data_IF_628483622286
#
_entry.id   IF_628483622286
#
_cell.length_a   1.000
_cell.length_b   1.000
_cell.length_c   1.000
_cell.angle_alpha   90.00
_cell.angle_beta   90.00
_cell.angle_gamma   90.00
#
_symmetry.space_group_name_H-M   'P 1'
#
loop_
_entity.id
_entity.type
_entity.pdbx_description
1 polymer ?
#
# COMPACT_ATOMS: atom_id res chain seq x y z
N UNK A 1 -29.45 76.22 7.72
CA UNK A 1 -30.54 75.96 6.96
C UNK A 1 -30.09 75.80 5.84
N UNK A 2 -30.64 74.73 4.99
CA UNK A 2 -30.01 74.62 3.49
C UNK A 2 -28.95 73.23 2.86
N UNK A 3 -29.91 72.03 2.84
CA UNK A 3 -30.28 71.12 2.44
C UNK A 3 -30.20 71.17 0.85
N UNK A 4 -29.47 70.24 -0.16
CA UNK A 4 -29.62 69.21 -0.73
C UNK A 4 -29.15 70.33 -2.53
N UNK A 5 -28.42 69.13 -3.31
CA UNK A 5 -28.61 67.56 -3.49
C UNK A 5 -27.56 67.57 -4.77
N UNK A 6 -26.98 66.23 -4.92
CA UNK A 6 -26.80 65.35 -6.12
C UNK A 6 -26.21 65.94 -7.13
N UNK A 7 -25.16 65.18 -7.32
CA UNK A 7 -24.65 65.10 -8.65
C UNK A 7 -23.32 63.57 -8.87
N UNK A 8 -24.07 62.56 -8.69
CA UNK A 8 -23.32 61.40 -9.85
C UNK A 8 -23.02 62.18 -11.30
N UNK A 9 -22.71 62.33 -12.06
CA UNK A 9 -21.91 60.59 -12.46
C UNK A 9 -20.54 60.70 -12.52
N UNK A 10 -20.39 59.31 -12.91
CA UNK A 10 -19.55 58.59 -13.55
C UNK A 10 -19.35 56.83 -13.04
N UNK A 11 -19.75 55.65 -13.27
CA UNK A 11 -19.66 54.79 -13.09
C UNK A 11 -17.63 54.79 -14.13
N UNK A 12 -17.01 54.76 -13.70
CA UNK A 12 -15.57 54.32 -14.33
C UNK A 12 -15.87 53.33 -14.63
N UNK A 13 -16.21 52.96 -16.18
CA UNK A 13 -16.20 51.72 -17.00
C UNK A 13 -14.96 51.13 -17.17
N UNK A 14 -14.92 50.09 -16.19
CA UNK A 14 -13.81 49.28 -16.46
C UNK A 14 -14.45 48.21 -17.83
N UNK A 15 -14.73 49.21 -18.93
CA UNK A 15 -14.43 48.29 -20.11
C UNK A 15 -13.36 48.21 -20.23
N UNK A 16 -12.79 47.11 -20.03
CA UNK A 16 -12.00 46.10 -20.83
C UNK A 16 -10.78 46.77 -21.69
N UNK A 17 -10.34 47.50 -21.49
CA UNK A 17 -8.80 47.41 -21.77
C UNK A 17 -7.85 46.03 -21.72
N UNK A 18 -8.99 45.25 -22.49
CA UNK A 18 -7.96 43.79 -22.49
C UNK A 18 -6.87 44.48 -23.96
N UNK A 19 -5.89 44.95 -23.35
CA UNK A 19 -4.23 45.17 -23.82
C UNK A 19 -4.30 43.38 -24.08
N UNK A 20 -5.04 43.14 -25.47
CA UNK A 20 -4.40 41.60 -25.97
C UNK A 20 -2.97 41.90 -26.26
N UNK A 21 -1.88 42.04 -25.69
CA UNK A 21 -0.96 41.40 -25.23
C UNK A 21 -0.53 39.50 -25.75
N UNK A 22 -0.42 39.92 -27.35
CA UNK A 22 -0.33 38.62 -28.64
C UNK A 22 0.55 38.13 -27.18
N UNK A 23 0.53 36.79 -26.43
CA UNK A 23 1.54 35.98 -26.34
C UNK A 23 2.31 35.44 -27.62
N UNK A 24 3.06 35.86 -28.20
CA UNK A 24 4.25 34.67 -29.48
C UNK A 24 4.42 33.93 -28.81
N UNK A 25 4.83 33.19 -27.25
CA UNK A 25 5.27 32.35 -27.01
C UNK A 25 3.98 31.21 -25.94
N UNK A 26 3.88 30.10 -26.47
CA UNK A 26 2.87 29.74 -25.27
C UNK A 26 3.00 28.85 -24.74
N UNK A 27 2.82 29.04 -23.41
CA UNK A 27 2.90 27.92 -22.17
C UNK A 27 1.83 27.27 -21.58
N UNK A 28 1.83 25.85 -21.82
CA UNK A 28 0.18 26.06 -21.40
C UNK A 28 0.38 24.41 -20.84
N UNK A 29 0.11 24.41 -19.44
CA UNK A 29 0.02 22.72 -18.83
C UNK A 29 -1.60 21.94 -18.88
N UNK A 30 -2.21 22.54 -19.02
CA UNK A 30 -3.63 21.64 -19.29
C UNK A 30 -4.19 22.21 -20.40
N UNK A 31 -4.65 21.75 -21.26
CA UNK A 31 -6.14 21.67 -22.56
C UNK A 31 -6.52 22.96 -22.39
N UNK A 32 -7.22 23.44 -21.36
CA UNK A 32 -7.68 24.71 -21.29
C UNK A 32 -7.15 26.03 -21.04
N UNK A 33 -6.07 25.55 -20.92
CA UNK A 33 -4.87 26.70 -20.12
C UNK A 33 -4.90 27.31 -18.62
N UNK A 34 -5.85 26.74 -18.28
CA UNK A 34 -5.68 26.74 -16.90
C UNK A 34 -4.77 26.25 -15.58
N UNK A 35 -4.43 27.07 -15.00
CA UNK A 35 -3.37 26.34 -13.81
C UNK A 35 -3.79 26.96 -12.33
N UNK A 36 -3.21 25.98 -11.50
CA UNK A 36 -3.15 26.07 -10.20
C UNK A 36 -2.34 27.25 -9.96
N UNK A 37 -2.60 28.57 -9.00
CA UNK A 37 -1.96 29.70 -8.89
C UNK A 37 -0.23 29.56 -8.18
N UNK A 38 0.25 29.61 -9.10
CA UNK A 38 1.70 29.08 -8.53
C UNK A 38 2.42 29.50 -7.88
N UNK A 39 2.00 30.82 -6.98
CA UNK A 39 2.37 31.76 -6.25
C UNK A 39 1.48 31.84 -5.23
N UNK A 40 1.69 31.53 -3.59
CA UNK A 40 0.60 32.28 -2.57
C UNK A 40 0.62 33.31 -2.49
N UNK A 41 -0.19 34.04 -1.44
CA UNK A 41 -0.45 35.29 -1.02
C UNK A 41 0.68 35.37 -0.78
N UNK A 42 0.98 36.95 -0.69
CA UNK A 42 1.82 37.54 0.40
C UNK A 42 1.90 37.45 1.88
N UNK A 43 2.99 37.10 2.31
CA UNK A 43 3.15 36.51 3.53
C UNK A 43 2.45 34.88 4.36
N UNK A 44 1.67 34.41 3.59
CA UNK A 44 1.79 33.02 3.39
C UNK A 44 2.66 31.99 3.14
N UNK A 45 2.96 30.55 3.61
CA UNK A 45 3.94 29.90 3.57
C UNK A 45 3.65 29.08 2.33
N UNK A 46 4.55 28.95 1.16
CA UNK A 46 4.28 28.38 0.18
C UNK A 46 4.00 26.75 0.39
N UNK A 47 3.34 26.17 -0.82
CA UNK A 47 3.07 24.10 -0.55
C UNK A 47 3.81 23.68 -1.68
N UNK A 48 4.74 22.83 -0.75
CA UNK A 48 5.70 22.21 -1.47
C UNK A 48 5.50 20.80 -1.89
N UNK A 49 5.60 20.29 -3.39
CA UNK A 49 5.26 18.86 -3.10
C UNK A 49 6.09 17.51 -2.07
N UNK A 50 5.48 16.26 -2.40
CA UNK A 50 6.10 15.20 -1.28
C UNK A 50 7.43 15.22 -2.51
N UNK A 51 8.62 15.21 -1.64
CA UNK A 51 10.22 15.05 -1.62
C UNK A 51 10.23 13.44 -1.94
N UNK A 52 9.41 12.53 -1.26
CA UNK A 52 9.45 11.32 -0.73
C UNK A 52 8.66 10.54 -2.59
N UNK A 53 9.56 9.31 -2.42
CA UNK A 53 8.73 8.32 -3.60
C UNK A 53 7.59 7.96 -3.20
N UNK A 54 6.46 7.77 -4.31
CA UNK A 54 5.10 7.11 -3.30
C UNK A 54 5.63 5.91 -3.29
N UNK A 55 6.31 5.67 -2.49
CA UNK A 55 6.52 4.19 -2.51
C UNK A 55 5.60 3.70 -1.16
N UNK A 56 4.66 2.17 -0.76
CA UNK A 56 3.36 1.89 0.03
C UNK A 56 3.77 1.95 1.43
N UNK A 57 5.18 1.44 1.82
CA UNK A 57 5.67 1.12 2.73
C UNK A 57 6.55 2.00 3.45
N UNK A 58 6.77 2.36 4.52
CA UNK A 58 7.20 3.30 5.20
C UNK A 58 8.86 3.56 5.20
N UNK A 59 9.34 2.65 4.57
CA UNK A 59 10.67 2.58 4.53
C UNK A 59 10.84 1.19 3.19
N UNK A 60 11.94 1.70 2.07
CA UNK A 60 12.56 2.41 2.30
C UNK A 60 12.51 4.17 2.00
N UNK A 61 12.63 4.56 2.58
CA UNK A 61 13.15 6.54 2.09
C UNK A 61 13.15 7.05 1.41
N UNK A 62 12.99 6.82 0.18
CA UNK A 62 13.48 7.31 -1.16
C UNK A 62 12.87 8.74 -1.62
N UNK A 63 14.16 9.81 -1.83
CA UNK A 63 13.61 10.47 -2.71
C UNK A 63 13.62 10.43 -4.24
N UNK A 64 12.29 11.59 -4.51
CA UNK A 64 11.64 11.20 -6.05
C UNK A 64 12.82 11.30 -6.70
N UNK A 65 13.44 10.15 -7.48
CA UNK A 65 13.82 10.16 -8.77
C UNK A 65 13.96 11.59 -9.89
N UNK A 66 14.72 11.73 -10.58
CA UNK A 66 14.64 12.72 -11.72
C UNK A 66 12.88 12.19 -12.66
N UNK A 67 13.77 11.22 -13.35
CA UNK A 67 12.10 10.42 -13.43
C UNK A 67 10.76 10.84 -12.91
N UNK A 68 10.67 10.70 -11.47
CA UNK A 68 9.36 10.26 -11.11
C UNK A 68 8.63 12.44 -10.91
N UNK A 69 10.04 12.94 -11.10
CA UNK A 69 9.41 14.38 -10.93
C UNK A 69 9.27 15.04 -12.59
N UNK A 70 9.82 13.75 -13.62
CA UNK A 70 8.82 14.66 -14.69
C UNK A 70 7.58 14.03 -14.93
N UNK A 71 7.13 12.22 -14.11
CA UNK A 71 5.49 11.99 -14.38
C UNK A 71 4.94 12.65 -13.01
N UNK A 72 5.82 13.52 -11.98
CA UNK A 72 4.67 14.75 -10.80
C UNK A 72 4.38 16.08 -12.24
N UNK A 73 5.26 16.47 -13.02
CA UNK A 73 4.79 17.71 -13.94
C UNK A 73 4.07 16.81 -15.03
N UNK A 74 3.14 16.46 -15.31
CA UNK A 74 2.53 15.59 -16.33
C UNK A 74 3.35 15.01 -17.66
N UNK A 75 4.98 15.01 -17.55
CA UNK A 75 5.25 13.86 -18.65
C UNK A 75 5.31 12.65 -18.45
N UNK A 76 5.37 12.13 -19.54
CA UNK A 76 5.67 10.40 -19.64
C UNK A 76 6.72 9.61 -19.60
N UNK A 77 7.53 10.81 -18.45
CA UNK A 77 9.35 9.95 -17.78
C UNK A 77 10.42 10.48 -19.01
N UNK A 78 9.99 11.01 -19.77
CA UNK A 78 11.11 11.70 -20.72
C UNK A 78 10.37 13.06 -21.61
N UNK A 79 11.31 13.93 -21.63
CA UNK A 79 10.66 15.06 -21.76
C UNK A 79 10.00 15.03 -23.26
N UNK A 80 10.12 14.39 -24.35
CA UNK A 80 9.47 14.19 -25.77
C UNK A 80 7.96 13.32 -25.56
N UNK A 81 7.71 12.85 -24.33
CA UNK A 81 6.24 12.05 -24.42
C UNK A 81 5.44 12.70 -23.12
N UNK A 82 4.28 12.94 -24.02
CA UNK A 82 3.17 13.56 -23.38
C UNK A 82 4.06 14.94 -23.14
N UNK A 83 3.16 15.95 -22.42
CA UNK A 83 2.77 17.19 -21.60
C UNK A 83 3.20 17.80 -23.24
N UNK A 84 3.45 19.27 -22.59
CA UNK A 84 3.48 20.40 -23.24
C UNK A 84 4.47 20.48 -24.60
N UNK A 85 5.62 20.04 -24.25
CA UNK A 85 6.66 19.71 -25.63
C UNK A 85 6.49 18.84 -26.61
N UNK A 86 5.25 18.56 -26.51
CA UNK A 86 4.55 17.60 -27.59
C UNK A 86 3.32 18.17 -28.03
N UNK A 87 2.60 18.94 -27.52
CA UNK A 87 1.50 18.99 -27.43
C UNK A 87 1.27 20.39 -27.90
N UNK A 88 2.27 21.76 -27.73
CA UNK A 88 1.86 22.82 -28.28
C UNK A 88 2.90 22.77 -29.88
N UNK A 89 2.86 23.55 -30.65
CA UNK A 89 3.29 23.20 -31.51
C UNK A 89 4.58 24.15 -31.89
N UNK A 90 5.42 23.61 -32.64
CA UNK A 90 7.23 24.06 -32.40
C UNK A 90 7.12 25.38 -33.02
N UNK A 91 6.54 25.70 -34.25
CA UNK A 91 6.32 27.19 -34.58
C UNK A 91 4.94 27.97 -34.83
N UNK A 92 4.83 29.14 -35.35
CA UNK A 92 4.31 29.49 -36.06
C UNK A 92 5.15 30.77 -37.41
N UNK A 93 3.90 31.09 -38.15
CA UNK A 93 4.10 32.14 -38.93
C UNK A 93 3.76 33.44 -38.34
N UNK A 94 4.91 34.48 -38.72
CA UNK A 94 4.52 35.97 -38.26
C UNK A 94 3.30 36.28 -38.43
N UNK A 95 2.61 36.35 -39.18
CA UNK A 95 1.16 36.81 -39.69
C UNK A 95 -0.38 36.03 -38.32
N UNK A 96 0.75 35.11 -37.52
CA UNK A 96 0.20 34.18 -36.66
C UNK A 96 -0.79 33.07 -37.21
N UNK A 97 -0.05 32.63 -38.54
CA UNK A 97 -1.01 31.26 -38.90
C UNK A 97 -0.23 30.57 -38.63
N UNK A 98 -1.11 29.06 -38.00
CA UNK A 98 -0.84 27.89 -37.65
C UNK A 98 0.23 27.13 -38.16
N UNK A 99 1.09 26.38 -37.99
CA UNK A 99 1.54 25.22 -38.61
C UNK A 99 0.91 23.96 -39.28
N UNK A 100 0.96 23.31 -40.18
CA UNK A 100 -0.06 22.43 -40.95
C UNK A 100 0.02 21.04 -40.02
N UNK A 101 -0.72 20.32 -40.17
CA UNK A 101 -1.87 18.76 -39.10
C UNK A 101 0.05 17.57 -39.99
N UNK A 102 0.97 17.65 -39.15
CA UNK A 102 1.64 16.54 -39.56
C UNK A 102 1.10 15.17 -39.67
N UNK A 103 1.37 14.42 -40.30
CA UNK A 103 0.65 12.52 -40.03
C UNK A 103 1.48 12.13 -38.72
N UNK A 104 2.36 12.69 -38.03
CA UNK A 104 2.87 12.10 -36.83
C UNK A 104 1.68 12.77 -35.66
N UNK A 105 1.55 13.94 -35.85
CA UNK A 105 0.56 14.72 -35.34
C UNK A 105 -0.56 14.25 -35.51
N UNK A 106 -1.14 13.86 -36.13
CA UNK A 106 -2.42 12.84 -36.56
C UNK A 106 -2.36 12.05 -35.72
N UNK A 107 -1.68 10.61 -36.29
CA UNK A 107 -1.70 9.73 -35.20
C UNK A 107 -1.51 9.67 -34.07
N UNK A 108 -0.61 11.36 -33.59
CA UNK A 108 -0.37 11.07 -31.74
C UNK A 108 -2.11 11.68 -31.44
N UNK A 109 -2.72 12.48 -31.90
CA UNK A 109 -4.09 12.33 -31.75
C UNK A 109 -4.78 11.11 -31.84
N UNK A 110 -4.66 10.26 -32.62
CA UNK A 110 -5.53 9.35 -32.29
C UNK A 110 -5.31 8.24 -31.68
N UNK A 111 -3.95 8.34 -30.85
CA UNK A 111 -3.57 7.41 -29.77
C UNK A 111 -4.18 8.19 -28.61
N UNK A 112 -4.32 9.26 -28.34
CA UNK A 112 -5.41 10.18 -27.34
C UNK A 112 -6.62 9.48 -27.53
N UNK A 113 -7.22 9.72 -28.31
CA UNK A 113 -8.58 9.05 -28.64
C UNK A 113 -8.56 7.64 -28.06
N UNK A 114 -7.60 7.19 -28.47
CA UNK A 114 -7.58 5.62 -28.71
C UNK A 114 -7.65 5.28 -26.71
N UNK A 115 -6.95 5.86 -25.98
CA UNK A 115 -6.62 6.05 -24.84
C UNK A 115 -8.24 6.24 -24.10
N UNK A 116 -8.61 7.50 -24.73
CA UNK A 116 -10.07 7.61 -23.99
C UNK A 116 -10.99 6.53 -24.67
N UNK A 117 -10.85 5.72 -25.52
CA UNK A 117 -11.69 4.96 -26.07
C UNK A 117 -11.60 3.87 -25.10
N UNK A 118 -10.29 3.49 -24.73
CA UNK A 118 -9.96 2.56 -23.62
C UNK A 118 -10.62 2.86 -22.43
N UNK A 119 -10.75 3.85 -21.53
CA UNK A 119 -10.85 3.92 -20.46
C UNK A 119 -12.59 3.83 -20.67
N UNK A 120 -13.42 4.40 -21.49
CA UNK A 120 -15.05 4.46 -21.72
C UNK A 120 -15.05 2.89 -21.60
N UNK A 121 -14.84 2.43 -22.89
CA UNK A 121 -15.37 1.03 -23.28
C UNK A 121 -14.92 -0.18 -21.70
N UNK A 122 -13.84 0.19 -21.03
CA UNK A 122 -13.60 -0.61 -20.05
C UNK A 122 -14.60 -0.16 -18.68
N UNK A 123 -14.93 1.01 -18.78
CA UNK A 123 -15.64 1.54 -18.00
C UNK A 123 -17.25 0.87 -18.02
N UNK A 124 -17.73 1.12 -18.97
CA UNK A 124 -18.59 0.39 -19.44
C UNK A 124 -19.22 -0.89 -19.53
N UNK A 125 -17.42 -1.83 -19.78
CA UNK A 125 -17.86 -3.18 -19.49
C UNK A 125 -18.20 -3.42 -18.04
N UNK A 126 -17.63 -2.63 -17.10
CA UNK A 126 -17.61 -3.08 -15.46
C UNK A 126 -18.90 -2.52 -15.41
N UNK A 127 -19.30 -1.77 -15.75
CA UNK A 127 -21.07 -1.14 -15.60
C UNK A 127 -22.14 -2.34 -15.88
N UNK A 128 -22.25 -2.76 -17.41
CA UNK A 128 -22.69 -3.92 -17.81
C UNK A 128 -22.49 -5.11 -16.49
N UNK A 129 -21.48 -5.51 -16.53
CA UNK A 129 -20.74 -6.59 -15.40
C UNK A 129 -21.98 -6.39 -14.22
N UNK A 130 -21.43 -5.28 -13.28
CA UNK A 130 -22.88 -4.48 -12.62
C UNK A 130 -23.79 -5.35 -12.45
N UNK A 131 -24.52 -4.42 -13.60
CA UNK A 131 -26.04 -4.80 -14.18
C UNK A 131 -26.30 -6.09 -13.90
N UNK A 132 -25.60 -6.71 -14.60
CA UNK A 132 -25.86 -8.14 -14.75
C UNK A 132 -25.82 -9.24 -13.35
N UNK A 133 -25.07 -8.32 -11.82
CA UNK A 133 -24.61 -8.96 -10.83
C UNK A 133 -23.88 -10.12 -11.20
N UNK A 134 -23.04 -9.70 -12.02
CA UNK A 134 -21.69 -10.79 -12.43
C UNK A 134 -20.58 -9.99 -11.66
N UNK A 135 -20.06 -8.98 -10.98
CA UNK A 135 -19.37 -8.94 -10.22
C UNK A 135 -19.44 -9.23 -8.42
N UNK A 136 -18.48 -10.24 -8.35
CA UNK A 136 -18.42 -10.91 -7.17
C UNK A 136 -17.91 -10.64 -5.77
N UNK A 137 -19.26 -10.59 -4.80
CA UNK A 137 -19.00 -9.83 -3.53
C UNK A 137 -17.59 -10.24 -3.14
N UNK A 138 -16.69 -11.44 -2.99
CA UNK A 138 -15.85 -11.76 -2.67
C UNK A 138 -14.43 -11.35 -3.77
N UNK A 139 -13.63 -10.73 -2.68
CA UNK A 139 -11.91 -10.03 -3.65
C UNK A 139 -11.18 -10.91 -4.30
N UNK A 140 -10.97 -11.35 -5.63
CA UNK A 140 -9.60 -12.21 -5.73
C UNK A 140 -10.58 -13.07 -6.50
N UNK A 141 -10.07 -13.69 -7.37
CA UNK A 141 -9.95 -14.73 -7.92
C UNK A 141 -9.57 -16.07 -7.28
N UNK A 142 -9.97 -17.17 -7.84
CA UNK A 142 -10.45 -18.44 -6.58
C UNK A 142 -8.77 -18.41 -6.46
N UNK A 143 -7.95 -18.92 -7.85
CA UNK A 143 -6.08 -19.00 -7.84
C UNK A 143 -5.89 -18.18 -6.65
N UNK A 144 -5.69 -16.91 -6.70
CA UNK A 144 -5.52 -16.19 -5.52
C UNK A 144 -5.92 -16.00 -4.57
N UNK A 145 -7.27 -16.50 -4.22
CA UNK A 145 -7.75 -17.03 -3.00
C UNK A 145 -7.31 -17.67 -1.92
N UNK A 146 -6.55 -18.84 -3.24
CA UNK A 146 -5.96 -20.42 -2.91
C UNK A 146 -4.20 -20.21 -2.41
N UNK A 147 -3.78 -19.32 -3.01
CA UNK A 147 -2.39 -18.29 -2.96
C UNK A 147 -2.20 -17.77 -1.55
N UNK A 148 -2.77 -16.47 -1.51
CA UNK A 148 -2.67 -15.56 -0.69
C UNK A 148 -3.33 -15.83 0.67
N UNK A 149 -3.05 -15.80 1.99
CA UNK A 149 -3.75 -15.99 2.97
C UNK A 149 -4.22 -14.61 4.00
N UNK A 150 -3.59 -13.26 2.97
CA UNK A 150 -4.10 -11.90 3.45
C UNK A 150 -5.53 -11.83 3.03
N UNK A 151 -5.86 -12.55 1.90
CA UNK A 151 -7.53 -12.86 1.70
C UNK A 151 -8.26 -13.71 2.76
N UNK A 152 -9.45 -12.87 3.71
CA UNK A 152 -10.14 -13.40 4.77
C UNK A 152 -10.94 -14.33 3.82
N UNK A 153 -11.07 -15.92 5.05
CA UNK A 153 -11.99 -16.72 4.01
C UNK A 153 -13.17 -16.53 4.49
N UNK A 154 -14.13 -16.37 3.44
CA UNK A 154 -15.69 -15.82 2.98
C UNK A 154 -16.10 -17.10 3.28
N UNK A 155 -16.25 -17.34 4.70
CA UNK A 155 -17.53 -18.22 5.42
C UNK A 155 -18.86 -18.21 5.59
N UNK A 156 -19.67 -18.27 5.88
CA UNK A 156 -21.32 -17.90 5.77
C UNK A 156 -21.45 -17.91 7.91
N UNK A 157 -21.23 -19.26 8.10
CA UNK A 157 -22.02 -19.63 9.04
C UNK A 157 -20.58 -20.46 10.56
N UNK A 158 -19.75 -20.22 9.51
CA UNK A 158 -18.75 -21.31 10.13
C UNK A 158 -17.28 -20.09 10.72
N UNK A 159 -16.85 -20.07 11.29
CA UNK A 159 -15.95 -19.47 11.92
C UNK A 159 -14.24 -19.67 11.46
N UNK A 160 -13.70 -18.46 11.17
CA UNK A 160 -12.47 -19.05 10.31
C UNK A 160 -11.54 -19.94 11.02
N UNK A 161 -11.35 -19.87 12.13
CA UNK A 161 -10.43 -20.66 12.97
C UNK A 161 -11.05 -22.51 13.65
N UNK A 162 -12.04 -22.46 12.59
CA UNK A 162 -12.66 -24.03 13.20
C UNK A 162 -14.02 -23.67 13.75
N UNK A 163 -13.55 -24.14 15.29
CA UNK A 163 -14.90 -24.09 16.03
C UNK A 163 -15.06 -22.22 17.27
N UNK A 164 -15.98 -21.70 17.04
CA UNK A 164 -15.97 -20.35 17.97
C UNK A 164 -15.10 -21.08 18.87
N UNK A 165 -14.44 -20.07 19.51
CA UNK A 165 -13.87 -19.48 20.52
C UNK A 165 -14.87 -19.71 22.15
N UNK A 166 -14.32 -20.98 22.73
CA UNK A 166 -15.61 -21.40 23.55
C UNK A 166 -16.21 -20.65 24.36
N UNK A 167 -17.81 -20.63 24.35
CA UNK A 167 -18.61 -19.67 24.66
C UNK A 167 -18.47 -20.65 26.58
N UNK A 168 -18.71 -19.98 27.49
CA UNK A 168 -18.42 -20.90 28.84
C UNK A 168 -19.46 -22.04 28.98
N UNK A 169 -20.00 -22.62 28.38
CA UNK A 169 -20.57 -23.86 28.44
C UNK A 169 -20.30 -25.00 27.81
N UNK A 170 -19.72 -25.93 28.37
CA UNK A 170 -19.52 -27.49 27.64
C UNK A 170 -20.53 -28.46 28.23
N UNK A 171 -20.99 -29.63 27.53
CA UNK A 171 -21.91 -30.32 27.64
C UNK A 171 -21.18 -31.70 28.69
N UNK A 172 -21.85 -32.74 28.94
CA UNK A 172 -21.92 -33.68 29.79
C UNK A 172 -21.08 -35.27 28.92
N UNK A 173 -21.32 -35.43 28.07
CA UNK A 173 -21.04 -36.76 27.79
C UNK A 173 -19.05 -36.49 27.29
N UNK A 174 -18.62 -35.55 26.70
CA UNK A 174 -17.33 -35.45 26.57
C UNK A 174 -16.18 -35.22 27.54
N UNK A 175 -16.95 -34.81 28.94
CA UNK A 175 -16.24 -35.14 30.33
C UNK A 175 -15.70 -36.27 30.75
N UNK A 176 -16.41 -37.50 29.95
CA UNK A 176 -15.97 -38.82 30.32
C UNK A 176 -15.15 -39.36 29.65
N UNK A 177 -14.82 -39.04 28.28
CA UNK A 177 -13.71 -39.46 27.77
C UNK A 177 -12.08 -38.74 27.96
N UNK A 178 -12.88 -37.32 27.97
CA UNK A 178 -12.00 -36.49 29.21
C UNK A 178 -11.14 -36.88 30.23
N UNK A 179 -11.75 -37.51 31.25
CA UNK A 179 -11.75 -37.70 32.70
C UNK A 179 -10.48 -38.62 32.91
N UNK A 180 -10.59 -40.17 31.65
CA UNK A 180 -10.08 -41.13 31.18
C UNK A 180 -8.38 -40.74 30.79
N UNK A 181 -8.55 -39.16 30.20
CA UNK A 181 -7.29 -39.36 29.16
C UNK A 181 -6.40 -38.00 30.10
N UNK A 182 -7.09 -37.03 30.92
CA UNK A 182 -6.58 -36.08 31.10
C UNK A 182 -5.54 -35.88 32.50
N UNK A 183 -5.65 -37.17 33.40
CA UNK A 183 -4.48 -36.84 34.48
C UNK A 183 -3.10 -37.90 34.39
N UNK A 184 -2.33 -37.71 33.70
CA UNK A 184 -1.05 -38.51 33.60
C UNK A 184 -0.35 -38.01 34.94
N UNK A 185 -0.22 -36.73 35.70
CA UNK A 185 -0.01 -36.59 36.29
C UNK A 185 -1.02 -35.52 37.57
N UNK A 186 -1.19 -35.92 39.02
CA UNK A 186 -1.93 -35.66 40.02
C UNK A 186 -0.87 -34.38 40.81
N UNK A 187 -1.56 -33.06 41.01
CA UNK A 187 -1.31 -32.30 41.83
C UNK A 187 -1.52 -32.58 43.17
N UNK A 188 -0.10 -32.00 43.66
CA UNK A 188 0.42 -32.48 44.97
C UNK A 188 -0.63 -32.11 46.55
N UNK A 189 -0.67 -33.35 47.11
CA UNK A 189 -2.17 -32.95 48.11
C UNK A 189 -1.86 -31.41 49.32
N UNK A 190 -0.70 -31.48 49.39
CA UNK A 190 -0.10 -30.34 49.90
C UNK A 190 -1.07 -28.81 49.43
N UNK A 191 -1.05 -28.80 48.12
CA UNK A 191 -1.54 -27.74 47.76
C UNK A 191 -2.73 -27.79 47.64
N UNK A 192 -3.57 -28.62 47.45
CA UNK A 192 -4.85 -28.73 47.19
C UNK A 192 -5.35 -30.75 47.88
N UNK A 193 -5.56 -30.88 48.84
CA UNK A 193 -6.00 -32.00 49.05
C UNK A 193 -7.50 -32.56 48.33
N UNK A 194 -7.16 -33.31 47.17
CA UNK A 194 -8.46 -33.97 46.02
C UNK A 194 -9.40 -34.76 46.70
N UNK A 195 -9.16 -35.06 48.12
CA UNK A 195 -9.81 -36.44 49.00
C UNK A 195 -11.17 -35.69 49.63
N UNK A 196 -10.68 -34.47 50.31
CA UNK A 196 -11.57 -33.54 50.57
C UNK A 196 -11.92 -32.28 49.83
N UNK A 197 -12.20 -33.06 48.37
CA UNK A 197 -12.77 -31.93 47.47
C UNK A 197 -11.94 -30.84 46.78
N UNK A 198 -10.88 -30.21 47.60
CA UNK A 198 -9.72 -29.16 47.13
C UNK A 198 -9.57 -28.90 45.79
N UNK A 199 -9.28 -28.21 44.83
CA UNK A 199 -9.04 -28.31 43.54
C UNK A 199 -8.01 -26.66 43.84
N UNK A 200 -7.04 -26.99 42.68
CA UNK A 200 -6.64 -25.75 42.40
C UNK A 200 -7.35 -24.91 40.93
N UNK A 201 -8.13 -23.28 41.17
CA UNK A 201 -8.62 -23.22 40.21
C UNK A 201 -7.59 -22.99 39.44
N UNK A 202 -7.16 -22.65 37.88
CA UNK A 202 -6.04 -22.11 36.73
C UNK A 202 -6.29 -20.82 37.04
N UNK A 203 -4.94 -20.08 37.48
CA UNK A 203 -4.36 -19.27 37.70
C UNK A 203 -3.90 -18.24 36.56
N UNK A 204 -4.91 -17.92 35.91
CA UNK A 204 -4.46 -17.37 34.25
C UNK A 204 -4.30 -15.59 34.81
N UNK A 205 -3.89 -15.38 35.67
CA UNK A 205 -3.54 -13.65 35.93
C UNK A 205 -2.72 -13.45 35.05
N UNK A 206 -1.28 -14.27 34.96
CA UNK A 206 -0.58 -14.21 34.26
C UNK A 206 -0.69 -14.57 32.92
N UNK A 207 -1.60 -15.19 32.37
CA UNK A 207 -1.64 -15.91 31.01
C UNK A 207 -1.42 -15.03 29.97
N UNK A 208 -0.65 -15.05 28.62
CA UNK A 208 -0.73 -14.15 27.39
C UNK A 208 -0.96 -15.12 26.58
N UNK A 209 -2.02 -14.23 25.94
CA UNK A 209 -1.97 -14.66 24.16
C UNK A 209 -1.40 -14.24 23.25
N UNK A 210 -0.70 -13.11 23.83
CA UNK A 210 0.08 -12.79 22.63
C UNK A 210 1.59 -13.86 22.21
N UNK A 211 1.56 -14.21 20.66
CA UNK A 211 2.45 -15.03 20.27
C UNK A 211 3.92 -14.76 20.98
N UNK A 212 3.93 -13.54 20.96
CA UNK A 212 5.41 -12.75 21.25
C UNK A 212 5.50 -12.47 22.49
N UNK A 213 5.56 -13.54 23.64
CA UNK A 213 5.66 -13.29 24.89
C UNK A 213 6.61 -14.72 24.54
N UNK A 214 6.27 -15.64 23.26
CA UNK A 214 7.03 -17.24 23.57
C UNK A 214 7.68 -17.22 22.18
N UNK A 215 7.76 -16.20 21.37
CA UNK A 215 8.21 -16.29 19.57
C UNK A 215 9.28 -15.60 19.77
N UNK A 216 10.59 -15.79 19.99
CA UNK A 216 11.81 -14.75 20.01
C UNK A 216 12.39 -14.62 18.71
N UNK A 217 11.86 -13.52 18.30
CA UNK A 217 12.68 -12.82 17.00
C UNK A 217 13.68 -12.13 17.09
N UNK A 218 14.48 -12.82 17.96
CA UNK A 218 16.01 -11.96 18.42
C UNK A 218 17.05 -12.63 16.94
N UNK A 219 17.34 -11.82 16.68
CA UNK A 219 18.29 -11.48 15.22
C UNK A 219 19.93 -11.19 15.83
N UNK A 220 20.55 -12.02 16.29
CA UNK A 220 21.96 -12.71 16.71
C UNK A 220 22.93 -11.84 15.58
N UNK A 221 23.34 -10.67 15.66
CA UNK A 221 24.12 -9.99 14.62
C UNK A 221 25.44 -10.25 14.44
N UNK A 222 25.88 -11.43 15.62
CA UNK A 222 27.25 -11.68 15.62
C UNK A 222 26.71 -12.84 16.62
N UNK A 223 27.25 -13.95 15.49
CA UNK A 223 27.93 -15.64 16.38
C UNK A 223 28.72 -15.17 17.81
N UNK A 224 28.50 -15.56 18.93
CA UNK A 224 29.53 -16.07 20.02
C UNK A 224 30.55 -16.63 20.00
N UNK A 225 31.80 -16.26 19.76
CA UNK A 225 32.87 -16.75 19.40
C UNK A 225 33.29 -17.66 20.86
N UNK A 226 34.15 -19.10 20.59
CA UNK A 226 34.65 -19.52 21.82
C UNK A 226 36.15 -18.91 22.53
N UNK A 227 35.72 -18.92 23.83
CA UNK A 227 36.90 -17.88 24.60
C UNK A 227 38.41 -18.93 24.72
N UNK A 228 38.45 -18.44 23.53
CA UNK A 228 40.46 -19.07 23.49
C UNK A 228 41.12 -18.47 24.95
N UNK A 229 40.76 -16.85 25.15
CA UNK A 229 41.52 -16.90 25.95
C UNK A 229 41.89 -17.15 27.33
N UNK A 230 40.93 -17.74 27.99
CA UNK A 230 40.52 -18.81 29.48
C UNK A 230 40.95 -20.12 29.38
N UNK A 231 41.90 -20.94 29.82
CA UNK A 231 42.16 -22.08 29.70
C UNK A 231 40.86 -22.81 30.22
N UNK A 232 40.06 -22.26 31.43
CA UNK A 232 39.31 -23.01 31.86
C UNK A 232 37.84 -22.91 31.14
N UNK A 233 37.43 -21.91 30.79
CA UNK A 233 36.35 -21.84 29.79
C UNK A 233 36.13 -22.26 28.16
N UNK A 234 37.78 -22.61 28.18
CA UNK A 234 37.91 -23.16 26.42
C UNK A 234 37.84 -24.18 26.72
N UNK A 235 38.35 -25.33 27.56
CA UNK A 235 38.02 -26.86 27.85
C UNK A 235 36.07 -27.01 28.02
N UNK A 236 35.81 -26.12 28.88
CA UNK A 236 33.68 -26.21 28.97
C UNK A 236 33.35 -25.68 28.20
N UNK A 237 33.46 -25.13 27.30
CA UNK A 237 32.61 -24.90 25.96
C UNK A 237 33.13 -25.42 24.42
N UNK A 238 33.62 -27.26 25.48
CA UNK A 238 34.04 -27.74 24.13
C UNK A 238 32.71 -28.19 23.00
N UNK A 239 32.81 -28.47 21.98
CA UNK A 239 31.68 -28.98 21.38
C UNK A 239 32.42 -30.24 20.29
N UNK A 240 31.72 -31.34 20.88
CA UNK A 240 31.93 -32.76 20.25
C UNK A 240 31.39 -33.44 19.39
N UNK A 241 31.65 -32.33 17.85
CA UNK A 241 31.01 -32.17 16.55
C UNK A 241 32.15 -32.78 15.66
N UNK A 242 31.57 -33.56 14.81
CA UNK A 242 32.47 -34.37 13.95
C UNK A 242 31.52 -33.63 12.61
N UNK A 243 32.69 -32.62 11.85
CA UNK A 243 31.68 -32.38 10.56
C UNK A 243 31.43 -33.52 9.62
N UNK A 244 30.03 -33.66 9.19
CA UNK A 244 29.82 -34.54 7.96
C UNK A 244 29.43 -33.63 7.20
N UNK A 245 30.19 -34.14 5.74
CA UNK A 245 29.77 -33.32 4.37
C UNK A 245 28.59 -34.24 4.20
N UNK A 246 27.30 -33.80 3.18
CA UNK A 246 26.03 -34.61 2.63
C UNK A 246 26.89 -35.26 1.97
N UNK A 247 26.71 -37.08 2.00
CA UNK A 247 27.17 -37.53 1.21
C UNK A 247 26.06 -37.68 -0.45
N UNK A 248 26.52 -37.32 -1.89
CA UNK A 248 26.42 -37.81 -2.87
C UNK A 248 24.99 -39.05 -2.45
N UNK A 249 23.77 -38.87 -2.55
CA UNK A 249 23.14 -39.81 -2.46
C UNK A 249 23.35 -40.63 -4.04
N UNK A 250 23.88 -42.01 -4.21
CA UNK A 250 23.34 -42.24 -5.68
C UNK A 250 22.21 -42.41 -5.86
N UNK A 251 21.86 -41.11 -7.14
CA UNK A 251 20.97 -41.42 -7.61
C UNK A 251 20.81 -42.78 -8.57
N UNK A 252 19.22 -43.05 -7.79
CA UNK A 252 19.35 -44.92 -9.12
C UNK A 252 19.27 -44.12 -10.49
N UNK A 253 20.14 -44.69 -11.16
CA UNK A 253 20.67 -44.80 -13.12
C UNK A 253 18.99 -44.83 -13.50
N UNK A 254 18.43 -43.78 -14.05
CA UNK A 254 17.43 -44.24 -14.81
C UNK A 254 18.01 -45.30 -16.10
N UNK A 255 17.36 -46.31 -15.45
CA UNK A 255 16.99 -47.42 -16.76
C UNK A 255 15.61 -46.92 -17.54
#
# INVERSE_FOLDING_TARGET
MRLCTVRWPAAVSTAATVTMTRAFSEARSNYDGTAAPPWPAPGEKPKYPSALSEFPLQRPRMRKTHTEWMFFHGHGGRPGVYGQTREIADFEFADGTPASMSGRRFAFKHHQDHLLVQLVRAGAAVERQAARGLLPRVPGTPEQRNWDPAIPLFLEDVDEQGRPPPSVSRSMCSRVIDERMASSTQTPNELANRHEGETLEANTMFESYDPQAFVSDHINLRDEKRPYWSRRRWALTDKFLVPKSPKPKNTIKDE
#
